data_IF_725709688307
#
_entry.id   IF_725709688307
#
_cell.length_a   1.000
_cell.length_b   1.000
_cell.length_c   1.000
_cell.angle_alpha   90.00
_cell.angle_beta   90.00
_cell.angle_gamma   90.00
#
_symmetry.space_group_name_H-M   'P 1'
#
loop_
_entity.id
_entity.type
_entity.pdbx_description
1 polymer ?
#
# COMPACT_ATOMS: atom_id res chain seq x y z
N UNK A 1 18.27 -16.96 28.88
CA UNK A 1 18.87 -15.89 27.88
C UNK A 1 17.90 -14.78 27.57
N UNK A 2 18.37 -13.56 28.19
CA UNK A 2 16.89 -12.70 27.62
C UNK A 2 17.82 -12.44 26.39
N UNK A 3 16.92 -12.01 25.25
CA UNK A 3 16.99 -11.29 23.76
C UNK A 3 17.51 -9.89 24.08
N UNK A 4 19.03 -9.91 23.86
CA UNK A 4 19.39 -8.31 24.15
C UNK A 4 18.84 -6.96 23.04
N UNK A 5 17.91 -6.70 23.10
CA UNK A 5 17.03 -5.89 22.44
C UNK A 5 16.33 -4.70 23.04
N UNK A 6 16.38 -3.95 22.67
CA UNK A 6 15.41 -2.91 23.63
C UNK A 6 14.59 -2.14 22.73
N UNK A 7 13.49 -1.89 22.76
CA UNK A 7 12.46 -1.22 22.36
C UNK A 7 13.28 0.24 21.95
N UNK A 8 12.73 1.03 20.71
CA UNK A 8 13.40 2.37 20.56
C UNK A 8 11.88 3.03 21.02
N UNK A 9 11.73 3.84 21.66
CA UNK A 9 10.51 4.58 22.20
C UNK A 9 10.14 5.87 20.76
N UNK A 10 11.32 6.06 19.84
CA UNK A 10 10.56 6.65 18.91
C UNK A 10 10.26 6.10 17.61
N UNK A 11 10.38 4.84 17.81
CA UNK A 11 9.72 3.80 16.48
C UNK A 11 8.52 3.27 17.22
N UNK A 12 8.08 3.51 18.55
CA UNK A 12 7.26 2.78 19.01
C UNK A 12 5.46 4.08 19.23
N UNK A 13 4.78 3.78 18.85
CA UNK A 13 3.61 4.17 19.28
C UNK A 13 2.24 3.48 19.49
N UNK A 14 1.80 3.86 20.82
CA UNK A 14 0.75 3.36 21.54
C UNK A 14 -0.52 4.57 21.07
N UNK A 15 -1.64 4.02 20.26
CA UNK A 15 -2.86 4.47 20.53
C UNK A 15 -4.08 3.89 19.75
N UNK A 16 -5.39 4.09 20.33
CA UNK A 16 -6.39 3.63 20.14
C UNK A 16 -6.84 2.91 18.70
N UNK A 17 -7.34 2.13 18.88
CA UNK A 17 -7.67 1.41 17.71
C UNK A 17 -9.03 2.35 16.49
N UNK A 18 -9.93 3.36 17.45
CA UNK A 18 -10.31 3.97 16.56
C UNK A 18 -9.77 5.41 15.88
N UNK A 19 -8.73 5.44 16.33
CA UNK A 19 -7.95 6.89 15.49
C UNK A 19 -7.15 6.28 14.60
N UNK A 20 -6.83 4.91 14.43
CA UNK A 20 -6.18 3.90 13.91
C UNK A 20 -5.02 4.10 13.37
N UNK A 21 -4.11 3.05 12.69
CA UNK A 21 -2.49 2.96 12.25
C UNK A 21 -2.00 2.72 11.38
N UNK A 22 -0.62 2.82 10.59
CA UNK A 22 -0.46 2.36 9.52
C UNK A 22 0.40 1.21 9.86
N UNK A 23 0.37 -0.17 9.22
CA UNK A 23 0.68 -1.76 9.20
C UNK A 23 1.04 -1.85 8.38
N UNK A 24 2.41 -2.39 7.71
CA UNK A 24 2.63 -2.98 6.35
C UNK A 24 2.31 -2.18 5.28
N UNK A 25 1.77 -0.90 5.01
CA UNK A 25 1.31 -0.46 3.65
C UNK A 25 -0.20 -0.32 3.77
N UNK A 26 -1.26 -0.98 5.05
CA UNK A 26 -2.32 -0.67 5.27
C UNK A 26 -2.66 0.27 6.46
N UNK A 27 -3.98 0.63 6.20
CA UNK A 27 -4.43 1.56 7.49
C UNK A 27 -5.66 0.86 8.17
N UNK A 28 -5.28 0.09 9.42
CA UNK A 28 -6.60 -0.21 10.50
C UNK A 28 -7.01 0.50 11.14
N UNK A 29 -8.48 0.74 11.04
CA UNK A 29 -9.24 1.25 11.93
C UNK A 29 -10.90 0.35 12.11
N UNK A 30 -10.83 1.00 13.34
CA UNK A 30 -12.05 0.83 14.25
C UNK A 30 -13.36 1.85 13.96
N UNK A 31 -14.05 1.96 13.67
CA UNK A 31 -15.17 2.98 12.88
C UNK A 31 -16.05 3.34 14.59
N UNK A 32 -17.27 4.13 14.59
CA UNK A 32 -18.23 4.02 15.93
C UNK A 32 -18.86 3.43 15.51
N UNK A 33 -19.34 2.61 14.51
CA UNK A 33 -20.48 1.83 14.10
C UNK A 33 -19.63 0.31 14.48
N UNK A 34 -18.86 0.44 14.70
CA UNK A 34 -18.30 -1.16 15.12
C UNK A 34 -17.13 -2.06 14.14
N UNK A 35 -17.04 -1.56 13.04
CA UNK A 35 -16.84 -1.94 11.94
C UNK A 35 -15.06 -1.84 11.85
N UNK A 36 -14.57 -2.98 11.61
CA UNK A 36 -13.01 -2.81 11.64
C UNK A 36 -12.85 -2.99 9.89
N UNK A 37 -11.95 -1.44 9.58
CA UNK A 37 -11.85 -1.64 7.64
C UNK A 37 -10.25 -2.02 7.73
N UNK A 38 -9.54 -2.40 7.35
CA UNK A 38 -8.33 -2.49 6.49
C UNK A 38 -7.94 -1.40 5.43
N UNK A 39 -7.77 -0.62 4.86
CA UNK A 39 -7.66 0.32 3.83
C UNK A 39 -6.33 0.37 3.55
N UNK A 40 -5.97 0.23 2.16
CA UNK A 40 -4.57 0.78 1.74
C UNK A 40 -4.34 1.81 2.26
N UNK A 41 -2.97 2.23 3.40
CA UNK A 41 -2.51 3.71 3.77
C UNK A 41 -2.28 4.72 2.47
N UNK A 42 -2.76 5.64 3.13
CA UNK A 42 -2.44 7.06 2.46
C UNK A 42 -1.59 7.14 1.69
N UNK A 43 0.09 7.13 2.36
CA UNK A 43 1.36 6.79 1.93
C UNK A 43 1.75 5.42 1.01
N UNK A 44 0.62 4.67 0.92
CA UNK A 44 0.86 3.40 -0.15
C UNK A 44 0.07 3.87 -1.21
N UNK A 45 -1.01 4.57 -1.44
CA UNK A 45 -1.91 4.76 -2.67
C UNK A 45 -0.78 5.87 -3.24
N UNK A 46 -0.41 6.84 -2.27
CA UNK A 46 0.51 8.02 -3.05
C UNK A 46 1.74 7.66 -3.52
N UNK A 47 2.09 6.61 -3.39
CA UNK A 47 3.58 6.21 -3.89
C UNK A 47 2.93 5.45 -5.22
N UNK A 48 2.01 4.49 -4.93
CA UNK A 48 1.65 3.54 -6.46
C UNK A 48 0.89 4.52 -7.00
N UNK A 49 0.16 5.35 -6.97
CA UNK A 49 -0.16 6.39 -8.32
C UNK A 49 1.14 7.71 -8.14
N UNK A 50 2.25 8.05 -8.03
CA UNK A 50 3.64 8.57 -8.07
C UNK A 50 4.31 7.17 -9.25
N UNK A 51 4.31 6.26 -8.96
CA UNK A 51 5.05 5.06 -9.78
C UNK A 51 4.35 5.17 -11.23
N UNK A 52 2.88 5.27 -10.90
CA UNK A 52 1.93 5.05 -12.80
C UNK A 52 2.35 6.27 -13.02
N UNK A 53 2.38 7.93 -12.58
CA UNK A 53 2.33 8.71 -13.17
C UNK A 53 3.72 9.05 -13.66
N UNK A 54 4.96 8.29 -13.04
CA UNK A 54 5.80 8.36 -13.56
C UNK A 54 6.75 7.47 -14.81
N UNK A 55 5.73 6.62 -15.15
CA UNK A 55 5.52 5.41 -16.22
C UNK A 55 4.89 6.03 -17.00
N UNK A 56 3.84 6.99 -16.96
CA UNK A 56 2.79 7.57 -17.93
C UNK A 56 3.63 8.97 -18.78
N UNK A 57 4.26 9.76 -17.70
CA UNK A 57 4.97 10.78 -18.16
C UNK A 57 6.72 10.39 -18.80
N UNK A 58 7.45 9.05 -18.70
CA UNK A 58 8.53 8.47 -18.68
C UNK A 58 8.50 7.63 -20.40
N UNK A 59 7.02 7.79 -20.85
CA UNK A 59 6.24 7.09 -21.97
C UNK A 59 5.40 8.23 -23.16
N UNK A 60 5.63 9.27 -22.84
CA UNK A 60 5.07 10.11 -23.49
C UNK A 60 4.54 10.40 -25.21
N UNK A 61 5.40 9.97 -25.71
CA UNK A 61 5.68 9.92 -27.06
C UNK A 61 5.60 8.19 -27.36
N UNK A 62 4.94 7.22 -26.79
CA UNK A 62 5.07 6.47 -26.97
C UNK A 62 3.27 5.52 -27.11
N UNK A 63 3.47 4.48 -28.00
CA UNK A 63 2.20 4.21 -28.16
C UNK A 63 1.33 3.49 -27.36
N UNK A 64 -0.07 3.39 -27.69
CA UNK A 64 -1.03 3.32 -26.51
C UNK A 64 -1.04 1.77 -25.93
N UNK A 65 -0.57 0.84 -27.10
CA UNK A 65 -0.05 -0.48 -26.53
C UNK A 65 0.96 -0.38 -25.57
N UNK A 66 1.71 0.04 -25.82
CA UNK A 66 3.01 -0.43 -25.27
C UNK A 66 3.24 0.50 -23.92
N UNK A 67 2.61 1.33 -23.59
CA UNK A 67 2.27 2.28 -22.48
C UNK A 67 1.14 1.39 -21.65
N UNK A 68 0.26 0.82 -21.77
CA UNK A 68 -0.94 -0.36 -21.25
C UNK A 68 -0.20 -1.57 -20.61
N UNK A 69 1.19 -1.95 -21.53
CA UNK A 69 2.01 -3.48 -20.97
C UNK A 69 2.83 -2.68 -20.20
N UNK A 70 3.03 -1.85 -20.15
CA UNK A 70 4.25 -0.99 -19.44
C UNK A 70 3.71 -0.61 -18.12
N UNK A 71 2.38 -0.50 -18.04
CA UNK A 71 1.99 0.18 -16.71
C UNK A 71 1.56 -0.81 -15.58
N UNK A 72 2.44 -0.29 -13.94
CA UNK A 72 1.97 -1.56 -13.05
C UNK A 72 0.89 -1.85 -12.89
N UNK A 73 -0.50 -1.13 -13.03
CA UNK A 73 -1.55 -1.83 -12.92
C UNK A 73 -1.91 -2.98 -13.62
N UNK A 74 -0.98 -3.45 -15.09
CA UNK A 74 -1.58 -4.43 -15.71
C UNK A 74 -0.87 -5.27 -15.06
N UNK A 75 -0.26 -6.04 -14.42
CA UNK A 75 0.68 -6.53 -14.14
C UNK A 75 -0.11 -7.11 -12.97
N UNK A 76 0.13 -6.18 -12.55
CA UNK A 76 -0.97 -6.23 -10.94
C UNK A 76 -2.58 -7.63 -11.30
N UNK A 77 -3.17 -6.91 -12.20
CA UNK A 77 -3.86 -7.92 -12.81
C UNK A 77 -4.21 -9.05 -12.91
N UNK A 78 -2.71 -9.89 -13.32
CA UNK A 78 -2.26 -11.24 -13.44
C UNK A 78 -1.82 -12.16 -12.11
N UNK A 79 -1.37 -10.97 -11.10
CA UNK A 79 -1.02 -11.94 -9.78
C UNK A 79 -2.33 -12.25 -8.78
N UNK A 80 -3.53 -11.78 -9.12
CA UNK A 80 -4.96 -11.71 -8.31
C UNK A 80 -5.68 -13.09 -8.76
N UNK A 81 -5.59 -12.89 -10.45
CA UNK A 81 -6.49 -14.54 -10.77
C UNK A 81 -5.39 -15.89 -10.67
N UNK A 82 -4.57 -16.02 -10.15
CA UNK A 82 -3.85 -17.17 -9.70
C UNK A 82 -3.59 -17.81 -8.62
N UNK A 83 -4.30 -17.09 -7.83
CA UNK A 83 -4.62 -17.41 -6.50
C UNK A 83 -5.98 -17.98 -6.03
N UNK A 84 -6.59 -18.50 -6.98
CA UNK A 84 -7.84 -19.43 -7.01
C UNK A 84 -7.94 -21.01 -7.28
N UNK A 85 -6.41 -21.41 -7.93
CA UNK A 85 -6.90 -23.13 -8.18
C UNK A 85 -5.71 -23.85 -6.80
#
# INVERSE_FOLDING_TARGET
MERGLTLSPEKTRITHISQGFDFLGQNIRKYQDGKLLIKPSKKNVQTFLTKVRTVIKGNASANQVSLIVSDPLSTSTQQHSERGA
#
